data_IF_032008229864
#
_entry.id   IF_032008229864
#
_cell.length_a   1.000
_cell.length_b   1.000
_cell.length_c   1.000
_cell.angle_alpha   90.00
_cell.angle_beta   90.00
_cell.angle_gamma   90.00
#
_symmetry.space_group_name_H-M   'P 1'
#
loop_
_entity.id
_entity.type
_entity.pdbx_description
1 polymer ?
#
# COMPACT_ATOMS: atom_id res chain seq x y z
N UNK A 1 -15.55 13.25 -0.23
CA UNK A 1 -14.65 12.94 -0.31
C UNK A 1 -14.02 12.31 -1.69
N UNK A 2 -13.24 12.10 -2.79
CA UNK A 2 -13.57 11.31 -4.25
C UNK A 2 -12.89 9.99 -3.04
N UNK A 3 -13.01 8.73 -4.10
CA UNK A 3 -13.18 7.75 -3.35
C UNK A 3 -11.20 7.08 -3.59
N UNK A 4 -10.25 6.51 -2.99
CA UNK A 4 -9.35 5.58 -3.31
C UNK A 4 -9.54 4.52 -4.16
N UNK A 5 -8.34 4.63 -5.25
CA UNK A 5 -8.79 3.88 -6.20
C UNK A 5 -7.36 2.99 -6.56
N UNK A 6 -7.30 1.66 -6.86
CA UNK A 6 -6.22 1.03 -7.33
C UNK A 6 -5.76 0.31 -8.32
N UNK A 7 -5.44 0.43 -9.26
CA UNK A 7 -5.32 0.42 -10.86
C UNK A 7 -7.08 0.64 -11.18
N UNK A 8 -8.18 -0.49 -11.82
CA UNK A 8 -9.13 -0.20 -11.91
C UNK A 8 -10.41 -0.71 -11.23
N UNK A 9 -10.03 -0.69 -9.37
CA UNK A 9 -10.43 -1.19 -8.79
C UNK A 9 -11.00 0.39 -7.61
N UNK A 10 -11.63 0.22 -7.34
CA UNK A 10 -12.75 1.83 -6.66
C UNK A 10 -13.40 1.43 -5.56
N UNK A 11 -12.63 2.07 -4.40
CA UNK A 11 -13.33 1.35 -3.11
C UNK A 11 -14.39 1.80 -3.03
N UNK A 12 -15.82 1.16 -2.45
CA UNK A 12 -17.12 1.15 -2.25
C UNK A 12 -17.25 2.17 -1.16
N UNK A 13 -16.44 2.03 -0.04
CA UNK A 13 -16.16 3.10 1.29
C UNK A 13 -14.85 3.04 1.28
N UNK A 14 -14.17 4.61 1.45
CA UNK A 14 -12.97 4.56 2.50
C UNK A 14 -12.41 4.03 2.81
N UNK A 15 -10.73 3.72 3.15
CA UNK A 15 -10.73 3.05 4.33
C UNK A 15 -10.91 3.90 5.43
N UNK A 16 -10.75 3.45 7.03
CA UNK A 16 -11.47 4.30 7.88
C UNK A 16 -9.33 5.14 8.69
N UNK A 17 -8.54 4.28 8.16
CA UNK A 17 -7.13 4.96 8.24
C UNK A 17 -6.55 4.76 6.87
N UNK A 18 -5.36 5.48 6.54
CA UNK A 18 -4.58 5.74 5.48
C UNK A 18 -3.29 6.10 6.45
N UNK A 19 -2.42 5.57 6.21
CA UNK A 19 -1.19 5.86 6.57
C UNK A 19 0.47 5.77 5.37
N UNK A 20 1.22 6.73 5.70
CA UNK A 20 2.13 6.52 5.02
C UNK A 20 3.73 6.43 5.41
N UNK A 21 4.03 5.49 5.35
CA UNK A 21 5.66 6.08 5.84
C UNK A 21 6.62 5.66 5.05
N UNK A 22 7.89 6.41 4.96
CA UNK A 22 9.11 6.15 4.50
C UNK A 22 9.87 5.97 5.09
N UNK A 23 10.81 4.99 4.56
CA UNK A 23 12.00 4.06 4.86
C UNK A 23 13.13 4.38 4.09
N UNK A 24 13.65 4.85 4.38
CA UNK A 24 15.40 4.98 3.89
C UNK A 24 16.50 3.70 4.45
N UNK A 25 16.87 2.95 3.93
CA UNK A 25 17.73 2.37 4.57
C UNK A 25 19.49 2.70 3.89
N UNK A 26 20.16 3.30 5.04
CA UNK A 26 21.50 3.80 5.02
C UNK A 26 22.31 2.38 4.98
N UNK A 27 23.25 2.64 3.71
CA UNK A 27 24.24 1.81 3.64
C UNK A 27 25.64 2.30 4.19
N UNK A 28 26.13 1.67 4.79
CA UNK A 28 27.86 2.62 5.62
C UNK A 28 28.34 1.05 5.65
N UNK A 29 30.19 1.92 5.62
CA UNK A 29 31.06 1.11 5.78
C UNK A 29 32.12 1.20 7.30
N UNK A 30 33.03 0.79 7.64
CA UNK A 30 33.83 0.74 8.38
C UNK A 30 35.27 1.22 8.05
N UNK A 31 35.75 2.41 8.09
CA UNK A 31 37.21 3.10 7.88
C UNK A 31 37.87 3.55 8.57
N UNK A 32 39.14 3.39 9.34
CA UNK A 32 39.81 3.66 10.01
C UNK A 32 39.12 3.35 11.55
N UNK A 33 38.56 2.55 11.82
CA UNK A 33 37.78 2.17 13.01
C UNK A 33 36.40 3.47 12.96
N UNK A 34 36.02 3.97 11.95
CA UNK A 34 34.87 5.38 12.27
C UNK A 34 33.72 4.15 10.86
N UNK A 35 32.61 4.71 11.53
CA UNK A 35 31.48 4.42 10.48
C UNK A 35 31.18 5.43 9.14
N UNK A 36 31.31 5.14 8.03
CA UNK A 36 30.92 6.01 6.99
C UNK A 36 30.00 5.40 6.31
N UNK A 37 29.39 6.57 6.25
CA UNK A 37 28.30 6.35 5.22
C UNK A 37 28.02 7.12 4.05
N UNK A 38 28.27 5.43 3.07
CA UNK A 38 28.54 6.18 1.59
C UNK A 38 27.64 6.34 0.69
N UNK A 39 26.32 5.96 1.37
CA UNK A 39 24.78 6.07 0.78
C UNK A 39 23.84 5.98 1.44
N UNK A 40 22.67 7.16 1.37
CA UNK A 40 21.40 6.66 1.81
C UNK A 40 20.48 6.16 1.67
N UNK A 41 21.11 4.74 0.50
CA UNK A 41 20.22 3.80 0.33
C UNK A 41 18.88 4.20 -0.64
N UNK A 42 18.36 3.00 -0.71
CA UNK A 42 16.58 3.02 -1.42
C UNK A 42 15.76 3.83 -0.20
N UNK A 43 15.02 4.48 -0.99
CA UNK A 43 13.38 4.90 -0.30
C UNK A 43 12.68 3.99 -0.58
N UNK A 44 11.81 3.82 0.49
CA UNK A 44 10.62 2.69 0.37
C UNK A 44 9.37 3.97 0.85
N UNK A 45 8.49 3.48 0.47
CA UNK A 45 7.27 4.10 0.85
C UNK A 45 6.33 2.89 0.47
N UNK A 46 5.99 3.10 1.81
CA UNK A 46 4.69 2.44 2.64
C UNK A 46 3.62 2.78 2.77
N UNK A 47 2.35 2.03 2.50
CA UNK A 47 0.81 2.47 2.07
C UNK A 47 0.00 1.64 3.49
N UNK A 48 -0.08 1.68 4.67
CA UNK A 48 -1.09 0.87 5.05
C UNK A 48 -2.13 1.70 5.12
N UNK A 49 -3.41 1.06 5.24
CA UNK A 49 -4.63 1.46 5.58
C UNK A 49 -5.82 0.24 6.00
N UNK A 50 -6.71 0.68 6.48
CA UNK A 50 -7.93 -0.46 6.98
C UNK A 50 -9.41 0.49 6.98
N UNK A 51 -10.09 -0.42 7.26
CA UNK A 51 -11.47 -0.28 6.80
C UNK A 51 -12.37 -1.26 6.18
N UNK A 52 -13.40 -0.78 6.12
CA UNK A 52 -14.51 -2.12 5.97
C UNK A 52 -15.12 -2.04 4.98
N UNK A 53 -15.66 -2.93 4.46
CA UNK A 53 -16.92 -3.39 2.83
C UNK A 53 -18.01 -3.28 3.83
N UNK A 54 -19.26 -3.02 3.63
CA UNK A 54 -20.47 -3.19 3.95
C UNK A 54 -21.40 -3.38 3.01
N UNK A 55 -22.12 -3.92 2.85
CA UNK A 55 -23.79 -3.90 2.39
C UNK A 55 -23.40 -5.33 1.20
N UNK A 56 -24.49 -5.37 0.48
CA UNK A 56 -24.91 -6.41 -0.49
C UNK A 56 -24.07 -7.09 -0.37
N UNK A 57 -22.56 -6.07 -1.50
CA UNK A 57 -21.71 -6.27 -2.22
C UNK A 57 -20.45 -6.49 -1.47
N UNK A 58 -20.25 -6.66 -0.14
CA UNK A 58 -19.16 -6.44 0.80
C UNK A 58 -18.01 -7.34 0.46
N UNK A 59 -18.88 -8.78 0.52
CA UNK A 59 -17.78 -10.36 -0.33
C UNK A 59 -17.01 -9.74 -1.52
N UNK A 60 -18.18 -9.60 -1.91
CA UNK A 60 -17.71 -9.81 -3.80
C UNK A 60 -16.37 -8.31 -3.94
N UNK A 61 -16.59 -7.09 -3.11
CA UNK A 61 -16.22 -6.13 -3.33
C UNK A 61 -14.68 -6.47 -2.86
N UNK A 62 -14.72 -7.14 -1.73
CA UNK A 62 -13.39 -7.75 -1.38
C UNK A 62 -12.89 -8.46 -2.59
N UNK A 63 -13.71 -9.67 -2.84
CA UNK A 63 -12.86 -10.79 -3.63
C UNK A 63 -12.15 -9.67 -4.86
N UNK A 64 -12.52 -8.89 -5.29
CA UNK A 64 -12.21 -8.28 -6.14
C UNK A 64 -10.94 -7.48 -5.61
N UNK A 65 -10.86 -7.13 -4.60
CA UNK A 65 -9.19 -6.63 -3.84
C UNK A 65 -8.36 -7.31 -4.22
N UNK A 66 -8.91 -8.68 -3.56
CA UNK A 66 -8.37 -9.89 -3.50
C UNK A 66 -7.43 -10.22 -4.47
N UNK A 67 -8.33 -10.37 -5.56
CA UNK A 67 -7.99 -10.52 -6.77
C UNK A 67 -6.74 -9.77 -7.62
N UNK A 68 -6.76 -8.67 -7.21
CA UNK A 68 -5.68 -7.30 -7.33
C UNK A 68 -4.51 -7.65 -6.65
N UNK A 69 -4.65 -8.17 -5.36
CA UNK A 69 -3.34 -8.62 -4.69
C UNK A 69 -2.74 -9.93 -5.24
N UNK A 70 -3.22 -10.38 -5.64
CA UNK A 70 -2.47 -12.18 -6.31
C UNK A 70 -1.98 -11.42 -8.04
N UNK A 71 -2.55 -9.95 -8.16
CA UNK A 71 -1.53 -9.40 -9.28
C UNK A 71 -0.15 -9.27 -9.01
N UNK A 72 0.98 -9.42 -9.98
CA UNK A 72 2.22 -9.36 -9.45
C UNK A 72 2.91 -8.12 -10.20
N UNK A 73 1.99 -7.32 -10.87
CA UNK A 73 2.54 -6.48 -11.36
C UNK A 73 1.80 -4.90 -10.65
N UNK A 74 2.95 -3.98 -10.73
CA UNK A 74 2.48 -2.56 -9.67
C UNK A 74 1.47 -2.13 -10.71
N UNK A 75 1.07 -0.83 -10.07
CA UNK A 75 -0.38 -0.28 -9.91
C UNK A 75 -0.32 1.19 -9.47
N UNK A 76 -1.14 1.68 -9.96
CA UNK A 76 -1.44 3.28 -9.48
C UNK A 76 -1.93 3.33 -8.28
N UNK A 77 -1.67 3.71 -6.87
CA UNK A 77 -2.58 3.53 -6.12
C UNK A 77 -3.20 5.31 -5.82
N UNK A 78 -4.71 5.82 -6.41
CA UNK A 78 -4.79 7.09 -6.14
C UNK A 78 -5.70 7.36 -4.88
N UNK A 79 -5.00 8.38 -4.02
CA UNK A 79 -5.84 9.05 -3.36
C UNK A 79 -6.57 10.63 -3.04
N UNK A 80 -7.17 10.93 -2.76
CA UNK A 80 -8.07 12.09 -3.26
C UNK A 80 -7.10 13.16 -2.86
N UNK A 81 -6.34 12.75 -1.43
CA UNK A 81 -5.66 14.28 -0.80
C UNK A 81 -4.33 14.08 -1.06
N UNK A 82 -3.47 12.87 -1.17
CA UNK A 82 -2.17 12.90 -1.10
C UNK A 82 -1.61 12.37 -3.08
N UNK A 83 -2.52 12.17 -4.09
CA UNK A 83 -2.21 12.14 -4.89
C UNK A 83 -2.21 10.58 -5.28
N UNK A 84 -1.01 10.68 -6.28
CA UNK A 84 -0.74 9.18 -7.04
C UNK A 84 0.59 8.75 -6.91
N UNK A 85 0.34 7.60 -6.17
CA UNK A 85 1.63 6.80 -6.03
C UNK A 85 2.00 4.84 -6.78
N UNK A 86 2.90 4.92 -7.65
CA UNK A 86 2.75 3.56 -8.62
C UNK A 86 3.54 2.70 -7.04
N UNK A 87 2.94 1.84 -7.48
CA UNK A 87 3.48 0.66 -5.93
C UNK A 87 3.17 -0.84 -6.41
N UNK A 88 3.88 -1.89 -5.47
CA UNK A 88 3.07 -3.28 -5.99
C UNK A 88 1.81 -3.02 -3.98
N UNK A 89 1.01 -4.16 -4.42
CA UNK A 89 0.22 -4.31 -3.63
C UNK A 89 0.68 -5.21 -2.76
N UNK A 90 1.67 -5.29 -1.59
CA UNK A 90 2.30 -6.42 -1.07
C UNK A 90 1.71 -6.83 0.34
N UNK A 91 0.04 -6.30 1.23
CA UNK A 91 -0.54 -7.20 1.85
C UNK A 91 -1.51 -7.04 1.72
N UNK A 92 -2.20 -7.97 2.23
CA UNK A 92 -3.58 -7.56 2.23
C UNK A 92 -4.60 -8.41 3.55
N UNK A 93 -4.65 -8.78 4.32
CA UNK A 93 -5.70 -9.30 5.65
C UNK A 93 -6.60 -9.13 5.83
N UNK A 94 -7.60 -9.98 5.95
CA UNK A 94 -9.30 -9.68 6.19
C UNK A 94 -9.77 -10.52 7.63
N UNK A 95 -10.34 -9.67 8.05
CA UNK A 95 -10.91 -10.08 8.88
C UNK A 95 -12.33 -10.02 9.34
N UNK A 96 -12.96 -11.30 9.25
CA UNK A 96 -14.20 -11.82 9.27
C UNK A 96 -15.17 -11.57 10.74
N UNK A 97 -15.73 -11.12 11.11
CA UNK A 97 -17.07 -10.65 11.35
C UNK A 97 -17.87 -11.33 11.72
N UNK A 98 -18.65 -12.11 12.57
CA UNK A 98 -19.81 -12.78 12.62
C UNK A 98 -21.11 -12.16 12.33
N UNK A 99 -20.78 -11.30 11.32
CA UNK A 99 -21.85 -10.47 10.61
C UNK A 99 -22.20 -10.58 9.05
N UNK A 100 -23.57 -10.47 8.31
CA UNK A 100 -23.69 -10.63 7.26
C UNK A 100 -23.39 -9.06 6.36
N UNK A 101 -22.85 -9.11 4.94
CA UNK A 101 -22.91 -8.67 4.37
C UNK A 101 -21.56 -7.53 4.80
N UNK A 102 -20.43 -7.83 5.82
CA UNK A 102 -19.84 -7.27 6.72
C UNK A 102 -18.16 -7.49 6.84
N UNK A 103 -17.01 -7.05 6.02
CA UNK A 103 -15.76 -7.54 6.04
C UNK A 103 -14.81 -6.45 6.85
N UNK A 104 -14.01 -6.91 7.25
CA UNK A 104 -12.81 -5.47 7.95
C UNK A 104 -11.99 -6.19 7.21
N UNK A 105 -10.37 -4.82 6.88
CA UNK A 105 -9.88 -5.67 6.03
C UNK A 105 -8.80 -4.57 6.57
N UNK A 106 -7.28 -4.81 5.97
CA UNK A 106 -5.80 -4.20 6.31
C UNK A 106 -5.09 -4.37 5.29
N UNK A 107 -4.37 -3.05 4.40
CA UNK A 107 -4.21 -3.60 3.06
C UNK A 107 -2.50 -2.85 3.40
N UNK A 108 -1.64 -3.20 2.38
CA UNK A 108 -0.04 -2.96 2.46
C UNK A 108 0.17 -2.34 1.14
N UNK A 109 0.56 -1.35 0.66
CA UNK A 109 1.34 -1.71 -0.65
C UNK A 109 2.49 -0.54 -0.47
N UNK A 110 3.87 -1.13 -1.36
CA UNK A 110 4.83 -0.84 -0.87
C UNK A 110 5.79 0.17 -2.43
N UNK A 111 6.09 1.15 -2.79
CA UNK A 111 6.78 1.80 -3.98
C UNK A 111 8.22 1.35 -3.52
N UNK A 112 9.02 1.31 -4.29
CA UNK A 112 10.65 1.14 -3.94
C UNK A 112 11.04 2.07 -5.34
N UNK A 113 11.72 3.21 -4.42
CA UNK A 113 12.36 4.32 -5.19
C UNK A 113 14.07 4.15 -4.75
N UNK A 114 14.47 3.20 -6.07
CA UNK A 114 15.73 3.01 -6.63
C UNK A 114 16.11 3.83 -7.20
N UNK A 115 17.87 4.28 -6.61
CA UNK A 115 19.00 4.62 -7.22
C UNK A 115 17.89 6.41 -8.01
N UNK A 116 17.21 6.64 -7.55
CA UNK A 116 16.78 8.15 -8.56
C UNK A 116 15.41 7.34 -9.53
N UNK A 117 15.82 6.01 -9.64
CA UNK A 117 14.71 5.60 -10.70
C UNK A 117 13.66 5.30 -9.38
N UNK A 118 12.26 5.88 -10.40
CA UNK A 118 11.00 5.42 -9.43
C UNK A 118 10.61 4.60 -10.78
N UNK A 119 10.05 3.16 -10.07
CA UNK A 119 9.10 2.09 -10.89
C UNK A 119 8.26 3.25 -11.73
N UNK A 120 8.12 2.84 -12.52
CA UNK A 120 6.96 3.90 -13.39
C UNK A 120 5.99 3.03 -13.93
#
# INVERSE_FOLDING_TARGET
MDKLTFKTFVWPQNPHTYKEEFIREAKYRTQDGETVYDDMGEMKKIVTGSGVFYGEDAFTEFKKLSALFEEKAAGNLQHPIWGTTLCYFTGLEMTQEPRDNYVSYQFTFTQCLADGSVPK
#
